data_IF_029236657516
#
_entry.id   IF_029236657516
#
_cell.length_a   1.000
_cell.length_b   1.000
_cell.length_c   1.000
_cell.angle_alpha   90.00
_cell.angle_beta   90.00
_cell.angle_gamma   90.00
#
_symmetry.space_group_name_H-M   'P 1'
#
loop_
_entity.id
_entity.type
_entity.pdbx_description
1 polymer ?
#
# COMPACT_ATOMS: atom_id res chain seq x y z
N UNK A 1 9.59 -18.34 5.62
CA UNK A 1 10.87 -17.76 5.82
C UNK A 1 10.57 -16.11 6.26
N UNK A 2 10.60 -15.80 7.57
CA UNK A 2 10.21 -14.93 8.41
C UNK A 2 11.31 -13.77 8.47
N UNK A 3 12.02 -13.26 7.32
CA UNK A 3 12.94 -12.02 7.74
C UNK A 3 11.75 -10.94 7.81
N UNK A 4 12.14 -10.72 9.17
CA UNK A 4 11.67 -9.35 9.57
C UNK A 4 12.74 -8.47 9.49
N UNK A 5 13.16 -8.04 8.10
CA UNK A 5 14.15 -7.13 7.50
C UNK A 5 13.25 -5.74 8.21
N UNK A 6 13.44 -4.97 9.65
CA UNK A 6 13.18 -3.89 9.98
C UNK A 6 14.20 -2.73 8.97
N UNK A 7 13.51 -2.84 7.82
CA UNK A 7 13.99 -2.11 6.58
C UNK A 7 13.58 -0.41 7.68
N UNK A 8 14.59 0.51 8.04
CA UNK A 8 14.12 1.30 8.40
C UNK A 8 14.19 2.60 7.14
N UNK A 9 12.74 3.12 6.51
CA UNK A 9 12.84 3.48 5.58
C UNK A 9 13.10 5.15 5.59
N UNK A 10 13.65 5.95 5.34
CA UNK A 10 13.89 7.30 6.08
C UNK A 10 13.05 7.95 5.50
N UNK A 11 12.22 9.13 6.23
CA UNK A 11 11.73 10.30 5.46
C UNK A 11 11.81 10.79 4.08
N UNK A 12 11.27 10.80 3.32
CA UNK A 12 11.32 11.54 1.94
C UNK A 12 12.10 13.07 2.81
N UNK A 13 11.92 14.22 3.16
CA UNK A 13 11.77 15.25 3.64
C UNK A 13 13.43 14.74 4.29
N UNK A 14 14.29 14.71 4.19
CA UNK A 14 15.75 15.71 4.49
C UNK A 14 15.55 15.71 5.42
N UNK A 15 15.34 16.89 5.96
CA UNK A 15 15.25 17.90 6.84
C UNK A 15 14.71 16.80 8.28
N UNK A 16 14.15 15.90 8.12
CA UNK A 16 13.48 14.71 8.89
C UNK A 16 14.35 13.85 9.04
N UNK A 17 15.00 13.68 10.55
CA UNK A 17 15.63 12.32 10.82
C UNK A 17 15.03 11.26 11.34
N UNK A 18 13.32 10.90 11.33
CA UNK A 18 12.84 10.33 11.73
C UNK A 18 12.60 9.59 10.74
N UNK A 19 12.12 7.98 10.72
CA UNK A 19 11.93 6.68 9.71
C UNK A 19 10.23 7.09 9.53
N UNK A 20 10.12 6.46 8.00
CA UNK A 20 8.51 6.53 7.56
C UNK A 20 8.20 5.61 8.98
N UNK A 21 6.50 6.38 9.42
CA UNK A 21 5.67 5.48 10.28
C UNK A 21 4.24 4.95 9.62
N UNK A 22 3.91 5.93 8.88
CA UNK A 22 2.53 6.09 8.09
C UNK A 22 2.27 6.14 6.94
N UNK A 23 1.30 5.42 6.27
CA UNK A 23 0.73 5.94 4.87
C UNK A 23 -0.41 6.42 4.99
N UNK A 24 -0.17 7.39 3.65
CA UNK A 24 -1.45 7.96 3.26
C UNK A 24 -2.28 7.38 2.16
N UNK A 25 -3.26 6.60 2.30
CA UNK A 25 -4.51 6.12 1.17
C UNK A 25 -5.31 7.50 0.33
N UNK A 26 -5.11 8.59 0.52
CA UNK A 26 -6.17 9.50 0.06
C UNK A 26 -5.49 9.82 -1.36
N UNK A 27 -6.07 9.73 -2.72
CA UNK A 27 -5.83 9.26 -3.89
C UNK A 27 -5.57 10.89 -4.41
N UNK A 28 -6.23 12.02 -3.57
CA UNK A 28 -6.17 13.11 -3.87
C UNK A 28 -5.00 14.10 -3.08
N UNK A 29 -4.64 13.02 -2.40
CA UNK A 29 -3.11 13.47 -1.18
C UNK A 29 -2.08 14.55 -2.07
N UNK A 30 -1.94 15.54 -2.35
CA UNK A 30 -0.33 16.14 -3.15
C UNK A 30 0.91 16.19 -2.29
N UNK A 31 1.02 15.51 -1.01
CA UNK A 31 2.05 15.24 0.10
C UNK A 31 2.31 14.24 -0.42
N UNK A 32 3.85 13.53 0.00
CA UNK A 32 4.38 12.23 0.07
C UNK A 32 3.49 11.55 0.60
N UNK A 33 3.12 10.40 0.38
CA UNK A 33 2.21 9.30 0.67
C UNK A 33 2.41 8.30 2.00
N UNK A 34 4.07 8.61 2.26
CA UNK A 34 5.13 7.99 2.97
C UNK A 34 5.65 9.11 4.12
N UNK A 35 5.24 9.10 5.08
CA UNK A 35 5.86 10.26 5.85
C UNK A 35 6.35 9.94 7.52
N UNK A 36 6.74 10.71 8.19
CA UNK A 36 6.71 10.14 9.87
C UNK A 36 6.24 11.28 10.28
N UNK A 37 6.56 11.01 11.59
CA UNK A 37 5.61 11.85 12.80
C UNK A 37 5.49 13.04 12.47
N UNK A 38 7.03 13.58 12.36
CA UNK A 38 7.72 15.33 12.16
C UNK A 38 6.08 15.36 10.94
N UNK A 39 6.39 15.14 10.17
CA UNK A 39 5.65 15.54 9.20
C UNK A 39 3.85 15.56 9.18
N UNK A 40 3.35 15.05 10.02
CA UNK A 40 2.15 15.06 11.15
C UNK A 40 2.42 16.32 11.86
N UNK A 41 3.48 16.42 12.25
CA UNK A 41 3.51 17.93 13.43
C UNK A 41 3.74 18.86 12.54
N UNK A 42 4.36 18.74 11.81
CA UNK A 42 4.53 20.17 10.38
C UNK A 42 2.87 20.66 10.11
N UNK A 43 1.87 19.77 9.93
CA UNK A 43 0.33 20.00 9.29
C UNK A 43 0.14 18.99 8.21
N UNK A 44 1.41 18.38 7.82
CA UNK A 44 1.47 17.30 6.77
C UNK A 44 -0.13 16.49 6.78
N UNK A 45 -0.63 16.33 6.11
CA UNK A 45 -1.93 14.82 5.91
C UNK A 45 -2.78 15.44 6.96
N UNK A 46 -2.93 16.69 7.81
CA UNK A 46 -3.54 16.80 8.81
C UNK A 46 -5.90 17.03 8.42
N UNK A 47 -5.80 17.10 6.57
CA UNK A 47 -7.08 17.30 5.79
C UNK A 47 -7.94 16.31 6.01
N UNK A 48 -7.52 15.01 6.13
CA UNK A 48 -8.14 13.52 5.44
C UNK A 48 -7.50 13.12 6.66
N UNK A 49 -7.63 12.52 8.24
CA UNK A 49 -6.61 11.89 8.55
C UNK A 49 -7.15 10.25 9.05
N UNK A 50 -8.54 10.19 8.35
CA UNK A 50 -9.22 9.19 8.28
C UNK A 50 -8.48 8.08 7.04
N UNK A 51 -8.27 8.69 5.99
CA UNK A 51 -7.12 8.18 5.05
C UNK A 51 -5.92 7.62 5.87
N UNK A 52 -5.33 8.01 6.78
CA UNK A 52 -3.53 7.44 7.14
C UNK A 52 -3.76 5.95 8.00
N UNK A 53 -3.16 5.45 7.93
CA UNK A 53 -2.92 4.32 8.65
C UNK A 53 -1.30 4.10 8.49
N UNK A 54 -0.91 3.05 10.12
CA UNK A 54 0.62 2.73 9.91
C UNK A 54 1.21 2.11 9.01
N UNK A 55 2.47 2.18 8.75
CA UNK A 55 3.06 1.82 7.63
C UNK A 55 2.75 0.21 7.52
N UNK A 56 2.78 -0.64 8.25
CA UNK A 56 2.44 -2.19 8.52
C UNK A 56 1.28 -2.48 7.42
N UNK A 57 0.31 -1.54 7.81
CA UNK A 57 -1.21 -2.30 7.08
C UNK A 57 -0.91 -2.02 5.79
N UNK A 58 0.05 -1.19 5.24
CA UNK A 58 0.34 -1.08 3.63
C UNK A 58 0.62 -2.18 3.03
N UNK A 59 1.75 -2.65 3.68
CA UNK A 59 2.29 -4.33 3.31
C UNK A 59 1.21 -5.31 3.19
N UNK A 60 0.14 -5.09 4.27
CA UNK A 60 -0.88 -6.40 4.48
C UNK A 60 -1.95 -6.06 3.37
N UNK A 61 -1.83 -4.47 2.91
CA UNK A 61 -2.63 -3.92 1.95
C UNK A 61 -2.51 -4.18 0.63
N UNK A 62 -0.86 -4.36 0.28
CA UNK A 62 -0.52 -4.70 -0.98
C UNK A 62 -0.55 -6.10 -1.33
N UNK A 63 -0.46 -7.26 -0.32
CA UNK A 63 -0.55 -8.32 0.21
C UNK A 63 -1.80 -8.86 -0.46
N UNK A 64 -2.81 -8.28 0.09
CA UNK A 64 -4.30 -8.19 0.19
C UNK A 64 -4.26 -8.44 -1.57
N UNK A 65 -4.15 -6.79 -2.05
CA UNK A 65 -4.21 -6.59 -3.74
C UNK A 65 -3.84 -7.99 -4.90
N UNK A 66 -2.24 -7.70 -4.29
CA UNK A 66 -1.91 -9.75 -4.91
C UNK A 66 -2.09 -10.97 -4.66
N UNK A 67 -3.23 -11.01 -3.83
CA UNK A 67 -3.87 -12.03 -3.74
C UNK A 67 -5.35 -12.11 -4.74
N UNK A 68 -5.73 -11.06 -4.60
CA UNK A 68 -7.13 -10.53 -5.22
C UNK A 68 -6.65 -10.27 -6.52
N UNK A 69 -5.87 -10.09 -7.34
CA UNK A 69 -5.02 -10.02 -8.64
C UNK A 69 -4.80 -11.79 -9.48
N UNK A 70 -4.15 -12.61 -8.19
CA UNK A 70 -4.04 -14.18 -8.44
C UNK A 70 -5.51 -14.92 -8.81
N UNK A 71 -6.39 -14.54 -7.60
CA UNK A 71 -7.31 -14.91 -7.69
C UNK A 71 -8.05 -14.29 -8.94
N UNK A 72 -8.35 -13.06 -9.23
CA UNK A 72 -8.75 -12.87 -10.82
C UNK A 72 -8.14 -13.43 -12.14
N UNK A 73 -7.14 -13.78 -12.25
CA UNK A 73 -6.37 -14.47 -13.00
C UNK A 73 -6.57 -15.82 -13.22
N UNK A 74 -6.89 -16.60 -12.33
CA UNK A 74 -7.34 -17.75 -11.76
C UNK A 74 -8.81 -18.15 -12.58
N UNK A 75 -9.70 -16.90 -11.68
CA UNK A 75 -11.16 -17.26 -12.81
C UNK A 75 -11.29 -17.03 -14.15
N UNK A 76 -10.17 -15.86 -14.77
CA UNK A 76 -10.44 -15.55 -16.11
C UNK A 76 -9.78 -16.94 -16.66
N UNK A 77 -8.75 -17.61 -16.62
CA UNK A 77 -8.13 -18.80 -16.77
C UNK A 77 -9.68 -19.82 -17.27
N UNK A 78 -10.63 -19.83 -16.01
CA UNK A 78 -11.27 -20.95 -15.72
C UNK A 78 -12.46 -20.92 -16.84
N UNK A 79 -12.77 -19.54 -16.44
CA UNK A 79 -13.73 -18.73 -17.88
C UNK A 79 -13.23 -19.25 -19.81
N UNK A 80 -11.79 -18.76 -19.31
CA UNK A 80 -11.42 -19.11 -21.13
C UNK A 80 -11.54 -20.63 -21.76
N UNK A 81 -11.02 -21.73 -20.40
CA UNK A 81 -11.17 -22.65 -20.93
C UNK A 81 -12.70 -23.30 -21.08
N UNK A 82 -13.89 -22.59 -20.39
CA UNK A 82 -14.88 -23.06 -20.46
C UNK A 82 -15.65 -23.03 -21.90
N UNK A 83 -15.00 -21.35 -21.99
CA UNK A 83 -15.94 -21.22 -23.44
C UNK A 83 -14.55 -22.09 -24.67
N UNK A 84 -13.82 -22.48 -24.69
CA UNK A 84 -12.84 -23.39 -25.45
C UNK A 84 -13.57 -24.45 -25.22
N UNK A 85 -13.77 -25.34 -24.53
CA UNK A 85 -14.56 -26.67 -24.22
C UNK A 85 -16.51 -26.68 -24.90
N UNK A 86 -16.65 -25.24 -25.22
CA UNK A 86 -17.88 -25.00 -25.98
C UNK A 86 -17.83 -24.80 -27.19
N UNK A 87 -16.48 -24.65 -27.85
CA UNK A 87 -16.61 -24.48 -29.24
C UNK A 87 -15.62 -25.35 -29.71
N UNK A 88 -15.19 -26.50 -29.23
CA UNK A 88 -14.84 -27.43 -29.37
C UNK A 88 -15.79 -28.35 -29.22
#
# INVERSE_FOLDING_TARGET
MNQNNDAKIKCPNPEHLDNIKFACFNESCKADRLYCFQCIKNGTHISHPQNQQELPFLFEHIQRIEKQCEDLIKNLKKIINAAHQQFN
#
